data_IF_071448429885
#
_entry.id   IF_071448429885
#
_cell.length_a   1.000
_cell.length_b   1.000
_cell.length_c   1.000
_cell.angle_alpha   90.00
_cell.angle_beta   90.00
_cell.angle_gamma   90.00
#
_symmetry.space_group_name_H-M   'P 1'
#
loop_
_entity.id
_entity.type
_entity.pdbx_description
1 polymer ?
#
# COMPACT_ATOMS: atom_id res chain seq x y z
N UNK A 1 -9.10 -20.98 -26.56
CA UNK A 1 -8.81 -21.07 -25.39
C UNK A 1 -8.16 -20.04 -24.57
N UNK A 2 -9.31 -19.13 -23.71
CA UNK A 2 -8.82 -17.92 -23.40
C UNK A 2 -7.80 -18.49 -22.22
N UNK A 3 -6.46 -17.74 -22.37
CA UNK A 3 -5.42 -18.23 -21.31
C UNK A 3 -6.00 -17.22 -20.13
N UNK A 4 -6.46 -17.07 -19.40
CA UNK A 4 -6.57 -16.08 -18.13
C UNK A 4 -5.24 -16.20 -17.42
N UNK A 5 -4.19 -15.12 -18.08
CA UNK A 5 -3.36 -15.14 -16.90
C UNK A 5 -3.51 -14.90 -15.41
N UNK A 6 -3.64 -16.13 -14.46
CA UNK A 6 -3.59 -15.61 -13.35
C UNK A 6 -3.61 -14.33 -12.34
N UNK A 7 -2.44 -14.07 -12.63
CA UNK A 7 -1.60 -12.73 -12.47
C UNK A 7 -2.08 -11.41 -13.04
N UNK A 8 -3.18 -11.59 -14.08
CA UNK A 8 -3.88 -10.48 -14.70
C UNK A 8 -5.24 -10.33 -14.43
N UNK A 9 -5.93 -8.91 -13.99
CA UNK A 9 -7.67 -8.75 -14.38
C UNK A 9 -7.62 -7.48 -15.12
N UNK A 10 -8.78 -7.86 -15.98
CA UNK A 10 -8.88 -7.05 -17.08
C UNK A 10 -10.81 -7.13 -17.02
N UNK A 11 -10.86 -5.89 -16.65
CA UNK A 11 -12.51 -5.90 -16.22
C UNK A 11 -12.92 -4.18 -16.56
N UNK A 12 -13.76 -4.06 -16.68
CA UNK A 12 -14.89 -2.55 -16.47
C UNK A 12 -15.31 -2.09 -17.38
N UNK A 13 -16.07 -1.06 -17.91
CA UNK A 13 -16.64 -0.64 -18.79
C UNK A 13 -17.09 1.17 -18.82
N UNK A 14 -15.71 2.08 -17.78
CA UNK A 14 -15.40 3.02 -17.40
C UNK A 14 -14.90 4.30 -18.79
N UNK A 15 -15.08 5.15 -18.53
CA UNK A 15 -14.40 6.29 -19.44
C UNK A 15 -12.82 6.41 -19.31
N UNK A 16 -12.63 5.43 -18.01
CA UNK A 16 -11.13 6.02 -18.01
C UNK A 16 -10.27 4.64 -18.17
N UNK A 17 -9.50 5.16 -18.66
CA UNK A 17 -8.79 3.23 -18.35
C UNK A 17 -7.72 3.36 -17.26
N UNK A 18 -7.27 2.31 -16.41
CA UNK A 18 -6.76 2.35 -15.01
C UNK A 18 -5.69 1.28 -15.21
N UNK A 19 -4.62 1.74 -15.54
CA UNK A 19 -3.51 -0.15 -15.16
C UNK A 19 -2.90 0.49 -13.38
N UNK A 20 -3.13 -0.79 -12.85
CA UNK A 20 -2.81 -1.07 -11.43
C UNK A 20 -1.40 -2.58 -11.74
N UNK A 21 -0.63 -1.81 -11.11
CA UNK A 21 0.37 -3.10 -10.87
C UNK A 21 0.62 -3.25 -9.01
N UNK A 22 0.23 -4.21 -8.73
CA UNK A 22 0.14 -5.07 -7.48
C UNK A 22 1.23 -5.40 -7.24
N UNK A 23 2.39 -4.98 -5.93
CA UNK A 23 4.11 -5.78 -5.90
C UNK A 23 3.70 -6.34 -4.43
N UNK A 24 3.82 -7.51 -4.17
CA UNK A 24 4.33 -7.67 -2.61
C UNK A 24 5.66 -8.27 -2.27
N UNK A 25 6.00 -7.48 -1.55
CA UNK A 25 7.50 -8.91 -0.37
C UNK A 25 7.17 -10.41 -0.25
N UNK A 26 7.35 -11.30 -1.05
CA UNK A 26 7.65 -12.69 -0.53
C UNK A 26 8.41 -13.03 -0.30
N UNK A 27 8.87 -12.58 1.17
CA UNK A 27 9.00 -12.94 2.52
C UNK A 27 7.96 -13.82 3.28
N UNK A 28 8.32 -14.69 4.05
CA UNK A 28 7.38 -15.89 4.67
C UNK A 28 6.47 -14.94 5.65
N UNK A 29 6.86 -13.75 6.09
CA UNK A 29 5.83 -12.79 7.07
C UNK A 29 4.66 -12.42 6.30
N UNK A 30 4.52 -12.16 4.74
CA UNK A 30 3.76 -11.33 4.17
C UNK A 30 3.05 -12.61 3.37
N UNK A 31 2.59 -14.16 4.04
CA UNK A 31 2.15 -14.81 3.72
C UNK A 31 0.64 -14.84 3.91
N UNK A 32 0.03 -14.51 4.80
CA UNK A 32 -1.30 -14.09 5.12
C UNK A 32 -2.05 -13.12 4.49
N UNK A 33 -1.08 -11.91 4.25
CA UNK A 33 -1.31 -10.70 3.23
C UNK A 33 -1.29 -11.02 1.99
N UNK A 34 -0.49 -11.72 1.36
CA UNK A 34 -1.01 -12.32 0.02
C UNK A 34 -2.12 -13.16 -0.43
N UNK A 35 -2.47 -13.73 1.04
CA UNK A 35 -3.98 -14.68 0.87
C UNK A 35 -5.16 -13.88 1.11
N UNK A 36 -5.00 -12.76 1.90
CA UNK A 36 -6.41 -12.25 2.41
C UNK A 36 -6.78 -11.10 1.04
N UNK A 37 -5.07 -10.38 0.50
CA UNK A 37 -5.98 -9.33 -0.72
C UNK A 37 -6.20 -10.59 -1.27
N UNK A 38 -5.87 -11.53 -2.09
CA UNK A 38 -5.99 -12.44 -3.29
C UNK A 38 -7.66 -13.11 -3.26
N UNK A 39 -8.12 -13.15 -2.10
CA UNK A 39 -9.60 -12.83 -1.39
C UNK A 39 -10.13 -12.24 -1.68
N UNK A 40 -9.84 -10.71 -1.54
CA UNK A 40 -10.77 -9.69 -1.39
C UNK A 40 -11.04 -8.69 -2.89
N UNK A 41 -9.96 -8.97 -3.32
CA UNK A 41 -9.85 -8.17 -4.92
C UNK A 41 -11.19 -8.26 -5.39
N UNK A 42 -11.67 -9.50 -5.68
CA UNK A 42 -13.04 -9.35 -6.29
C UNK A 42 -13.60 -8.77 -6.03
N UNK A 43 -14.07 -8.69 -4.51
CA UNK A 43 -15.29 -7.75 -3.88
C UNK A 43 -14.90 -6.14 -4.03
N UNK A 44 -13.67 -6.01 -3.90
CA UNK A 44 -13.00 -4.30 -4.08
C UNK A 44 -12.95 -3.62 -6.15
N UNK A 45 -12.76 -4.91 -6.78
CA UNK A 45 -13.57 -4.36 -7.77
C UNK A 45 -14.93 -3.98 -8.25
N UNK A 46 -15.40 -4.80 -7.51
CA UNK A 46 -16.94 -5.03 -7.49
C UNK A 46 -17.70 -3.28 -7.06
N UNK A 47 -17.15 -3.29 -5.63
CA UNK A 47 -17.86 -2.06 -4.89
C UNK A 47 -16.69 -0.71 -5.72
N UNK A 48 -15.72 -0.92 -6.35
CA UNK A 48 -14.83 0.17 -7.23
C UNK A 48 -15.48 0.15 -8.53
N UNK A 49 -15.65 -0.29 -9.17
CA UNK A 49 -16.96 -0.70 -10.26
C UNK A 49 -18.30 0.59 -10.01
N UNK A 50 -18.85 -0.22 -9.06
CA UNK A 50 -19.95 0.74 -8.57
C UNK A 50 -20.00 2.49 -8.47
N UNK A 51 -19.02 2.85 -7.96
CA UNK A 51 -18.71 3.85 -7.34
C UNK A 51 -17.85 4.80 -8.00
N UNK A 52 -17.29 4.42 -8.83
CA UNK A 52 -15.90 5.15 -9.47
C UNK A 52 -15.74 4.08 -10.80
N UNK A 53 -16.28 3.87 -11.86
CA UNK A 53 -16.22 2.85 -12.60
C UNK A 53 -15.08 3.02 -14.23
N UNK A 54 -14.10 2.31 -14.16
CA UNK A 54 -13.27 2.31 -15.23
C UNK A 54 -12.65 0.79 -15.70
N UNK A 55 -12.37 1.47 -16.78
CA UNK A 55 -11.64 0.20 -17.92
C UNK A 55 -9.87 -0.35 -17.38
N UNK A 56 -10.56 -1.47 -16.12
CA UNK A 56 -9.44 -1.92 -14.66
C UNK A 56 -8.74 -2.53 -15.59
N UNK A 57 -7.29 -2.58 -15.53
CA UNK A 57 -6.52 -3.75 -15.61
C UNK A 57 -5.53 -3.90 -14.62
N UNK A 58 -5.41 -5.00 -13.65
CA UNK A 58 -4.64 -5.18 -12.99
C UNK A 58 -3.83 -6.38 -12.37
N UNK A 59 -2.51 -6.26 -12.86
CA UNK A 59 -1.33 -7.24 -12.40
C UNK A 59 -1.04 -7.42 -11.26
N UNK A 60 -0.81 -8.74 -10.74
CA UNK A 60 -0.28 -9.53 -9.53
C UNK A 60 0.96 -9.89 -9.46
N UNK A 61 2.09 -9.15 -9.01
CA UNK A 61 3.46 -9.67 -9.05
C UNK A 61 4.24 -10.03 -7.49
N UNK A 62 4.69 -10.76 -7.64
CA UNK A 62 5.63 -11.00 -6.25
C UNK A 62 7.13 -9.97 -6.70
N UNK A 63 7.97 -9.54 -5.93
CA UNK A 63 8.97 -9.20 -6.33
C UNK A 63 10.52 -10.41 -6.68
N UNK A 64 10.40 -11.04 -5.95
CA UNK A 64 11.56 -11.80 -6.52
C UNK A 64 11.11 -13.48 -5.82
N UNK A 65 9.76 -13.96 -6.03
CA UNK A 65 9.11 -14.59 -5.31
C UNK A 65 7.35 -15.10 -5.41
N UNK A 66 6.57 -16.16 -5.37
CA UNK A 66 5.85 -16.47 -5.93
C UNK A 66 4.46 -16.77 -4.83
N UNK A 67 3.53 -16.82 -4.51
CA UNK A 67 2.52 -17.53 -3.65
C UNK A 67 1.44 -18.21 -4.21
N UNK A 68 1.74 -19.92 -4.11
CA UNK A 68 0.89 -21.05 -4.78
C UNK A 68 -0.60 -20.50 -4.04
N UNK A 69 -1.65 -20.35 -4.79
CA UNK A 69 -3.05 -20.44 -4.73
C UNK A 69 -3.53 -19.12 -4.44
N UNK A 70 -2.46 -17.98 -4.83
CA UNK A 70 -2.87 -16.41 -4.62
C UNK A 70 -2.83 -15.96 -6.26
N UNK A 71 -3.10 -14.64 -5.54
CA UNK A 71 -2.48 -14.12 -7.36
C UNK A 71 -1.33 -13.50 -8.06
N UNK A 72 -0.73 -13.86 -7.28
CA UNK A 72 0.79 -13.55 -7.15
C UNK A 72 1.63 -14.86 -7.52
N UNK A 73 1.25 -15.43 -8.69
CA UNK A 73 1.79 -16.60 -9.25
C UNK A 73 3.22 -16.30 -10.37
N UNK A 74 3.32 -14.73 -10.10
CA UNK A 74 4.64 -14.49 -11.68
C UNK A 74 5.26 -13.39 -10.83
N UNK A 75 6.40 -13.43 -11.03
CA UNK A 75 7.45 -12.54 -9.92
C UNK A 75 7.94 -10.84 -11.60
N UNK A 76 8.19 -9.68 -10.89
CA UNK A 76 8.06 -8.77 -11.09
C UNK A 76 9.14 -8.63 -12.74
N UNK A 77 10.06 -9.85 -12.38
CA UNK A 77 11.58 -9.96 -12.88
C UNK A 77 10.86 -10.93 -14.19
N UNK A 78 10.40 -11.99 -14.55
CA UNK A 78 9.21 -12.94 -15.08
C UNK A 78 8.19 -12.22 -15.82
N UNK A 79 7.72 -11.34 -15.43
CA UNK A 79 6.57 -10.42 -16.05
C UNK A 79 7.45 -9.83 -17.03
N UNK A 80 8.41 -8.71 -16.93
CA UNK A 80 8.91 -7.71 -17.55
C UNK A 80 9.98 -8.56 -18.14
N UNK A 81 10.82 -9.63 -18.18
CA UNK A 81 11.39 -10.91 -18.91
C UNK A 81 10.45 -11.44 -20.16
N UNK A 82 9.24 -11.60 -19.78
CA UNK A 82 8.27 -11.77 -20.46
C UNK A 82 7.95 -10.84 -21.79
N UNK A 83 7.99 -10.13 -21.30
CA UNK A 83 7.82 -8.50 -22.33
C UNK A 83 9.25 -8.74 -23.50
N UNK A 84 9.96 -9.15 -22.91
CA UNK A 84 11.53 -9.16 -24.21
C UNK A 84 12.47 -8.06 -23.51
N UNK A 85 12.05 -7.53 -22.17
CA UNK A 85 13.30 -6.66 -21.62
C UNK A 85 14.24 -7.57 -20.85
N UNK A 86 15.84 -7.28 -21.34
CA UNK A 86 16.57 -8.20 -21.16
C UNK A 86 16.42 -7.85 -19.15
N UNK A 87 17.30 -9.28 -19.03
CA UNK A 87 17.35 -9.53 -17.48
C UNK A 87 18.87 -8.10 -17.00
N UNK A 88 19.74 -7.64 -17.75
CA UNK A 88 20.56 -7.14 -17.40
C UNK A 88 20.13 -5.68 -17.45
N UNK A 89 19.04 -5.32 -17.73
CA UNK A 89 18.19 -3.55 -17.75
C UNK A 89 17.25 -3.81 -16.24
N UNK A 90 16.98 -4.72 -15.71
CA UNK A 90 16.32 -5.04 -14.56
C UNK A 90 17.30 -4.44 -12.69
N UNK A 91 16.39 -3.64 -12.15
CA UNK A 91 17.07 -3.36 -10.77
C UNK A 91 17.10 -4.24 -10.03
N UNK A 92 16.36 -5.54 -9.63
CA UNK A 92 15.79 -6.74 -9.63
C UNK A 92 17.73 -7.20 -9.13
N UNK A 93 17.58 -7.94 -8.08
CA UNK A 93 18.55 -8.73 -7.95
C UNK A 93 18.82 -9.90 -7.75
N UNK A 94 19.33 -10.93 -8.08
CA UNK A 94 19.52 -12.51 -7.71
C UNK A 94 19.45 -12.49 -6.45
N UNK A 95 18.84 -13.65 -5.71
CA UNK A 95 18.92 -14.35 -4.52
C UNK A 95 20.54 -13.88 -3.78
N UNK A 96 20.73 -13.33 -2.99
CA UNK A 96 21.93 -13.25 -2.37
C UNK A 96 22.21 -13.29 -0.95
N UNK A 97 22.76 -13.52 -0.04
CA UNK A 97 23.27 -13.64 1.24
C UNK A 97 23.76 -12.69 1.86
N UNK A 98 23.74 -11.81 3.01
CA UNK A 98 23.86 -10.68 3.58
C UNK A 98 25.69 -10.91 4.04
N UNK A 99 26.34 -10.11 4.57
CA UNK A 99 27.13 -10.08 4.56
C UNK A 99 27.98 -11.01 6.03
N UNK A 100 26.84 -11.35 6.70
CA UNK A 100 26.96 -12.40 7.90
C UNK A 100 26.27 -13.59 7.52
N UNK A 101 26.13 -14.01 5.96
CA UNK A 101 25.72 -14.91 6.19
C UNK A 101 24.70 -15.85 6.10
N UNK A 102 24.05 -15.11 6.42
CA UNK A 102 22.40 -15.30 6.64
C UNK A 102 21.66 -14.79 5.11
N UNK A 103 20.37 -15.71 5.05
CA UNK A 103 19.18 -15.04 4.32
C UNK A 103 18.26 -14.98 4.51
N UNK A 104 18.25 -13.07 4.58
CA UNK A 104 17.19 -12.05 5.05
C UNK A 104 16.11 -12.16 4.63
N UNK A 105 15.66 -12.75 3.32
CA UNK A 105 14.72 -12.70 2.13
C UNK A 105 15.34 -11.41 1.59
N UNK A 106 15.85 -10.89 1.98
CA UNK A 106 17.11 -9.85 1.00
C UNK A 106 16.38 -9.21 -0.19
N UNK A 107 16.42 -9.83 -1.22
CA UNK A 107 15.76 -9.62 -2.65
C UNK A 107 14.43 -9.54 -2.92
N UNK A 108 13.78 -10.56 -1.85
CA UNK A 108 12.39 -10.17 -1.99
C UNK A 108 11.75 -9.49 -1.14
N UNK A 109 11.93 -8.35 -0.73
CA UNK A 109 11.67 -6.81 0.09
C UNK A 109 12.40 -5.97 -0.84
N UNK A 110 12.38 -5.83 -1.82
CA UNK A 110 12.84 -5.10 -2.55
C UNK A 110 12.28 -4.12 -3.37
N UNK A 111 11.73 -3.55 -2.76
CA UNK A 111 9.96 -2.89 -3.36
C UNK A 111 10.42 -1.47 -3.85
N UNK A 112 11.48 -0.87 -3.57
CA UNK A 112 11.97 -0.23 -4.11
C UNK A 112 12.62 -0.03 -5.92
N UNK A 113 13.12 -1.12 -5.88
CA UNK A 113 13.53 -1.59 -7.27
C UNK A 113 12.53 -2.30 -7.85
N UNK A 114 11.57 -2.94 -7.25
CA UNK A 114 10.47 -2.96 -7.95
C UNK A 114 8.95 -1.94 -8.09
N UNK A 115 9.38 -1.35 -7.77
CA UNK A 115 8.89 -0.01 -8.54
C UNK A 115 9.59 0.60 -9.84
N UNK A 116 10.80 0.92 -9.35
CA UNK A 116 11.58 1.12 -10.55
C UNK A 116 11.99 0.10 -12.06
N UNK A 117 11.84 -0.67 -11.54
CA UNK A 117 11.65 -1.58 -12.81
C UNK A 117 10.07 -1.95 -13.39
N UNK A 118 9.21 -1.82 -12.55
CA UNK A 118 8.06 -1.75 -12.94
C UNK A 118 7.65 -0.31 -13.59
N UNK A 119 8.00 0.91 -13.67
CA UNK A 119 7.64 2.25 -13.82
C UNK A 119 8.65 2.51 -14.99
N UNK A 120 9.61 1.76 -15.25
CA UNK A 120 10.45 1.85 -16.37
C UNK A 120 10.04 1.04 -18.01
N UNK A 121 9.26 -0.27 -17.29
CA UNK A 121 9.54 -1.17 -18.44
C UNK A 121 8.16 -1.57 -18.46
N UNK A 122 6.82 -1.81 -17.97
CA UNK A 122 5.59 -2.44 -17.75
C UNK A 122 4.89 -1.70 -18.84
N UNK A 123 4.26 -2.82 -19.36
CA UNK A 123 3.14 -2.02 -20.73
C UNK A 123 1.90 -1.14 -20.71
N UNK A 124 2.30 -0.25 -19.99
CA UNK A 124 1.20 0.49 -19.57
C UNK A 124 0.11 1.04 -20.91
N UNK A 125 -0.89 0.96 -20.54
CA UNK A 125 -1.79 1.46 -22.16
C UNK A 125 -1.56 3.12 -22.22
N UNK A 126 -1.18 3.43 -23.16
CA UNK A 126 -0.97 4.93 -23.60
C UNK A 126 -1.85 6.09 -23.28
N UNK A 127 -2.71 5.83 -22.81
CA UNK A 127 -4.30 6.55 -22.04
C UNK A 127 -4.66 6.22 -20.75
N UNK A 128 -3.78 4.89 -20.17
CA UNK A 128 -4.44 4.34 -18.77
C UNK A 128 -3.75 5.31 -17.91
N UNK A 129 -4.35 5.96 -16.30
CA UNK A 129 -3.89 6.14 -15.53
C UNK A 129 -3.16 5.23 -14.79
N UNK A 130 -2.19 5.05 -14.11
CA UNK A 130 -0.88 4.55 -13.64
C UNK A 130 -0.73 4.19 -12.25
N UNK A 131 -0.84 3.11 -11.78
CA UNK A 131 -1.03 3.05 -10.26
C UNK A 131 -0.01 2.03 -9.98
N UNK A 132 0.81 1.53 -9.08
CA UNK A 132 1.70 0.76 -8.15
C UNK A 132 1.15 0.62 -6.94
N UNK A 133 0.85 -0.64 -6.88
CA UNK A 133 0.53 -0.81 -5.26
C UNK A 133 1.52 -1.62 -4.67
N UNK A 134 2.32 -0.87 -3.73
CA UNK A 134 3.55 -1.86 -3.27
C UNK A 134 2.73 -2.15 -1.24
N UNK A 135 3.46 -3.58 -1.20
CA UNK A 135 3.26 -4.16 0.02
C UNK A 135 4.30 -4.77 0.63
N UNK A 136 4.84 -4.74 1.81
CA UNK A 136 5.85 -5.31 2.81
C UNK A 136 5.63 -5.21 4.04
N UNK A 137 6.41 -5.52 4.97
CA UNK A 137 6.35 -5.32 6.49
C UNK A 137 8.15 -4.68 6.94
N UNK A 138 8.93 -5.10 6.03
CA UNK A 138 10.14 -4.47 6.92
C UNK A 138 10.61 -3.02 6.12
N UNK A 139 11.94 -2.70 5.80
CA UNK A 139 12.48 -1.96 4.61
C UNK A 139 12.74 -2.13 3.08
N UNK A 140 12.39 -1.06 2.38
CA UNK A 140 11.98 -1.39 0.76
C UNK A 140 13.38 -1.73 0.41
N UNK A 141 14.37 -1.78 0.69
CA UNK A 141 15.43 -2.37 0.17
C UNK A 141 16.41 -2.93 1.03
N UNK A 142 16.54 -4.26 0.30
CA UNK A 142 16.95 -5.71 1.28
C UNK A 142 16.23 -5.96 2.44
N UNK A 143 15.68 -5.39 3.15
CA UNK A 143 14.83 -5.89 4.03
C UNK A 143 15.22 -4.91 5.31
N UNK A 144 15.11 -5.62 6.53
CA UNK A 144 15.28 -5.33 7.94
C UNK A 144 14.99 -3.94 8.32
N UNK A 145 15.08 -4.20 9.83
CA UNK A 145 14.35 -3.12 10.81
C UNK A 145 15.06 -1.58 10.97
N UNK A 146 16.38 -1.63 10.12
CA UNK A 146 17.31 -0.40 10.20
C UNK A 146 17.11 0.49 9.00
N UNK A 147 16.95 1.34 9.19
CA UNK A 147 16.92 2.65 8.19
C UNK A 147 18.05 2.60 7.64
N UNK A 148 18.85 2.47 6.55
CA UNK A 148 20.25 2.83 5.83
C UNK A 148 20.46 3.88 5.10
N UNK A 149 21.47 4.19 5.00
CA UNK A 149 21.59 5.66 3.61
C UNK A 149 20.91 5.28 2.19
N UNK A 150 21.54 3.83 1.93
CA UNK A 150 21.32 3.49 0.80
C UNK A 150 19.74 2.73 0.39
N UNK A 151 18.86 2.48 1.28
CA UNK A 151 17.80 2.74 1.29
C UNK A 151 16.93 4.28 1.27
N UNK A 152 17.10 4.58 1.65
CA UNK A 152 17.26 6.63 1.28
C UNK A 152 17.44 6.70 0.06
N UNK A 153 18.35 6.32 -0.69
CA UNK A 153 18.84 6.96 -1.77
C UNK A 153 18.23 6.27 -2.98
N UNK A 154 18.20 4.96 -2.35
CA UNK A 154 16.94 3.86 -3.14
C UNK A 154 15.60 4.23 -3.49
N UNK A 155 14.73 4.64 -2.33
CA UNK A 155 13.41 4.99 -2.52
C UNK A 155 13.48 6.15 -3.29
N UNK A 156 14.74 7.46 -3.57
CA UNK A 156 14.61 8.25 -4.14
C UNK A 156 14.41 8.16 -5.60
N UNK A 157 15.11 7.08 -5.72
CA UNK A 157 15.31 6.51 -7.35
C UNK A 157 14.07 5.91 -7.57
N UNK A 158 13.15 5.27 -6.95
CA UNK A 158 12.36 4.89 -7.24
C UNK A 158 11.32 5.98 -6.90
N UNK A 159 10.82 6.91 -6.52
CA UNK A 159 9.99 8.07 -6.44
C UNK A 159 10.48 9.08 -7.70
N UNK A 160 11.34 9.20 -8.14
CA UNK A 160 11.61 9.63 -9.51
C UNK A 160 11.33 8.48 -11.31
N UNK A 161 11.55 7.69 -10.90
CA UNK A 161 11.10 6.93 -12.14
C UNK A 161 9.64 6.72 -11.79
N UNK A 162 8.88 6.59 -11.14
CA UNK A 162 7.52 6.49 -10.54
C UNK A 162 6.93 8.00 -11.00
N UNK A 163 7.66 8.71 -11.34
CA UNK A 163 7.21 10.41 -11.51
C UNK A 163 6.99 10.27 -13.27
N UNK A 164 8.44 9.61 -13.64
CA UNK A 164 8.80 10.01 -15.05
C UNK A 164 7.43 8.86 -15.42
N UNK A 165 7.12 8.45 -14.92
CA UNK A 165 6.29 6.93 -15.30
C UNK A 165 4.79 7.76 -15.25
N UNK A 166 4.41 9.08 -14.50
CA UNK A 166 3.09 9.45 -14.27
C UNK A 166 2.55 8.49 -13.13
N UNK A 167 2.97 7.49 -12.70
CA UNK A 167 2.24 6.14 -11.91
C UNK A 167 2.30 6.88 -10.35
N UNK A 168 1.53 6.74 -9.93
CA UNK A 168 1.10 6.92 -8.22
C UNK A 168 1.43 5.60 -7.79
N UNK A 169 2.33 6.02 -6.70
CA UNK A 169 2.47 4.59 -5.79
C UNK A 169 1.51 4.68 -4.20
N UNK A 170 0.87 3.44 -4.13
CA UNK A 170 0.48 3.46 -2.40
C UNK A 170 1.48 2.21 -2.07
N UNK A 171 1.25 2.61 -0.83
CA UNK A 171 2.28 1.38 0.07
C UNK A 171 1.01 1.69 0.88
N UNK A 172 1.41 -0.09 1.30
CA UNK A 172 1.45 -0.73 2.54
C UNK A 172 1.92 -1.33 3.40
N UNK A 173 2.18 -1.02 4.65
CA UNK A 173 3.26 -1.57 5.51
C UNK A 173 2.71 -2.74 6.19
N UNK A 174 3.01 -3.69 6.13
CA UNK A 174 2.33 -5.26 6.89
C UNK A 174 2.68 -5.06 8.59
N UNK A 175 2.29 -6.38 8.81
CA UNK A 175 2.83 -6.47 10.11
C UNK A 175 4.12 -6.56 10.53
N UNK A 176 4.71 -6.21 11.12
CA UNK A 176 5.90 -6.48 11.69
C UNK A 176 6.39 -7.67 12.45
N UNK A 177 7.22 -8.87 11.86
CA UNK A 177 7.66 -10.04 12.52
C UNK A 177 8.54 -9.68 13.73
N UNK A 178 8.16 -9.08 14.85
CA UNK A 178 8.76 -8.81 16.01
C UNK A 178 9.47 -9.99 16.71
N UNK A 179 9.39 -11.11 16.18
CA UNK A 179 9.72 -12.10 17.24
C UNK A 179 11.49 -11.62 17.63
N UNK A 180 11.55 -12.30 19.21
CA UNK A 180 12.86 -11.85 19.21
C UNK A 180 13.94 -12.84 18.39
N UNK A 181 13.62 -13.92 17.89
CA UNK A 181 14.22 -14.70 16.64
C UNK A 181 14.48 -13.72 15.58
N UNK A 182 13.50 -12.92 15.44
CA UNK A 182 13.61 -12.49 14.14
C UNK A 182 14.79 -11.70 13.89
N UNK A 183 16.06 -11.36 12.94
CA UNK A 183 17.22 -10.71 13.03
C UNK A 183 16.82 -9.64 12.31
N UNK A 184 15.91 -9.22 11.62
CA UNK A 184 15.52 -8.28 11.09
C UNK A 184 14.39 -7.27 11.89
N UNK A 185 13.84 -8.32 12.99
CA UNK A 185 13.07 -7.21 13.75
C UNK A 185 13.14 -5.72 14.16
N UNK A 186 12.35 -5.30 14.10
CA UNK A 186 12.65 -3.58 14.63
C UNK A 186 13.07 -3.37 15.95
N UNK A 187 14.79 -3.16 15.88
CA UNK A 187 15.54 -2.73 17.05
C UNK A 187 14.45 -1.88 17.99
N UNK A 188 13.76 -0.51 17.68
CA UNK A 188 13.12 -0.06 18.78
C UNK A 188 11.47 0.51 17.30
N UNK A 189 10.89 1.09 18.62
CA UNK A 189 9.99 1.55 17.88
C UNK A 189 10.30 2.84 16.78
N UNK A 190 11.67 3.67 17.41
CA UNK A 190 11.55 4.95 16.24
C UNK A 190 12.49 4.41 14.95
N UNK A 191 13.30 3.22 14.91
CA UNK A 191 13.67 2.53 13.91
C UNK A 191 12.41 2.16 13.14
N UNK A 192 11.12 1.69 13.25
CA UNK A 192 10.19 1.18 12.88
C UNK A 192 9.35 2.35 12.79
N UNK A 193 9.98 3.61 12.91
CA UNK A 193 9.33 4.91 12.71
C UNK A 193 9.70 5.58 11.53
N UNK A 194 11.19 5.55 11.32
CA UNK A 194 11.95 6.04 10.33
C UNK A 194 11.59 5.03 8.66
N UNK A 195 11.50 3.78 9.08
CA UNK A 195 10.84 2.99 8.25
C UNK A 195 9.44 3.16 7.75
N UNK A 196 8.95 3.67 8.24
CA UNK A 196 7.49 3.78 8.12
C UNK A 196 7.22 5.25 7.36
N UNK A 197 8.08 6.28 7.73
CA UNK A 197 8.57 7.49 7.09
C UNK A 197 9.03 7.35 5.72
N UNK A 198 10.01 6.18 5.30
CA UNK A 198 10.09 5.97 3.62
C UNK A 198 8.85 5.52 3.27
N UNK A 199 8.27 4.44 3.77
CA UNK A 199 6.68 4.28 2.73
C UNK A 199 5.91 5.43 2.82
N UNK A 200 5.58 6.32 3.61
CA UNK A 200 4.88 7.43 3.59
C UNK A 200 5.26 8.37 2.35
N UNK A 201 6.40 8.67 2.41
CA UNK A 201 7.43 9.46 1.47
C UNK A 201 7.56 9.11 0.27
N UNK A 202 7.87 7.35 -0.59
CA UNK A 202 7.01 7.23 -1.42
C UNK A 202 6.09 7.37 -2.20
N UNK A 203 4.69 6.81 -1.14
CA UNK A 203 3.46 7.22 -1.58
C UNK A 203 3.26 8.48 -1.83
N UNK A 204 3.54 9.55 -0.97
CA UNK A 204 3.13 11.06 -0.66
C UNK A 204 3.59 11.87 -1.85
N UNK A 205 5.06 11.67 -2.02
CA UNK A 205 5.61 12.22 -3.15
C UNK A 205 5.56 11.79 -5.11
N UNK A 206 4.93 10.26 -4.77
CA UNK A 206 4.06 10.44 -6.29
C UNK A 206 2.89 10.44 -6.56
N UNK A 207 1.76 11.14 -5.40
CA UNK A 207 0.47 11.37 -5.54
C UNK A 207 -0.32 10.64 -4.92
N UNK A 208 0.72 9.36 -4.18
CA UNK A 208 -0.92 8.55 -3.47
C UNK A 208 -0.62 8.42 -2.55
N UNK A 209 -1.23 7.28 -1.24
CA UNK A 209 -1.27 7.19 -0.21
C UNK A 209 -0.78 6.06 0.57
N UNK A 210 -0.15 5.99 1.94
CA UNK A 210 0.47 5.11 2.68
C UNK A 210 -0.36 4.42 3.62
N UNK A 211 -0.75 3.38 3.75
CA UNK A 211 -1.48 2.26 4.72
C UNK A 211 -0.55 1.54 5.58
N UNK A 212 -1.34 1.21 6.89
CA UNK A 212 -0.23 0.83 7.88
C UNK A 212 -1.47 -0.07 8.71
N UNK A 213 -0.82 -1.41 8.77
CA UNK A 213 -1.76 -2.49 9.83
C UNK A 213 -1.71 -1.75 10.78
N UNK A 214 -1.08 -1.42 11.52
CA UNK A 214 -1.68 -1.00 13.28
C UNK A 214 -2.56 0.17 13.00
N UNK A 215 -3.11 0.64 11.99
CA UNK A 215 -3.89 1.52 11.76
C UNK A 215 -5.08 0.99 11.47
N UNK A 216 -5.10 0.06 11.61
CA UNK A 216 -6.63 -0.77 11.54
C UNK A 216 -7.62 -0.66 10.19
N UNK A 217 -6.96 -1.04 8.79
CA UNK A 217 -7.33 -1.53 7.73
C UNK A 217 -6.95 -2.91 7.73
N UNK A 218 -7.33 -4.08 8.69
CA UNK A 218 -7.55 -5.50 8.19
C UNK A 218 -8.47 -5.68 7.34
N UNK A 219 -9.23 -4.69 6.13
CA UNK A 219 -9.93 -4.98 5.35
C UNK A 219 -9.30 -4.62 3.82
N UNK A 220 -8.80 -5.32 3.40
CA UNK A 220 -8.45 -4.85 1.97
C UNK A 220 -8.94 -4.74 1.22
N UNK A 221 -10.25 -4.88 1.03
CA UNK A 221 -11.44 -4.52 0.48
C UNK A 221 -12.04 -3.31 0.04
N UNK A 222 -11.88 -2.43 1.28
CA UNK A 222 -11.63 -1.18 1.83
C UNK A 222 -10.65 -0.41 0.91
N UNK A 223 -9.49 -0.59 1.82
CA UNK A 223 -8.07 -0.30 0.82
C UNK A 223 -8.21 -0.11 -0.32
N UNK A 224 -8.27 -1.73 -1.24
CA UNK A 224 -8.17 -1.32 -2.43
C UNK A 224 -9.71 -0.80 -3.50
N UNK A 225 -10.07 -0.61 -2.72
CA UNK A 225 -11.60 0.63 -2.98
C UNK A 225 -11.04 1.84 -3.43
N UNK A 226 -10.71 1.95 -2.19
CA UNK A 226 -10.00 3.66 -2.26
C UNK A 226 -8.68 3.56 -3.31
N UNK A 227 -7.78 2.93 -3.45
CA UNK A 227 -6.33 2.60 -4.34
C UNK A 227 -7.33 3.34 -5.39
N UNK A 228 -7.78 2.01 -6.19
CA UNK A 228 -9.14 2.43 -7.60
C UNK A 228 -9.51 3.11 -8.11
N UNK A 229 -10.67 3.97 -7.20
CA UNK A 229 -11.01 5.20 -6.68
C UNK A 229 -10.65 6.36 -7.04
N UNK A 230 -9.01 6.68 -6.40
CA UNK A 230 -8.18 7.65 -5.77
C UNK A 230 -7.36 7.61 -7.40
N UNK A 231 -6.74 6.33 -8.12
CA UNK A 231 -6.04 6.60 -9.11
C UNK A 231 -6.42 7.05 -10.23
N UNK A 232 -8.02 7.15 -10.41
CA UNK A 232 -8.67 7.93 -11.25
C UNK A 232 -8.37 9.09 -11.48
N UNK A 233 -7.72 9.88 -10.49
CA UNK A 233 -7.19 10.94 -10.51
C UNK A 233 -6.06 11.18 -11.10
N UNK A 234 -5.67 12.39 -11.48
CA UNK A 234 -4.05 11.93 -12.41
C UNK A 234 -3.24 12.44 -10.76
N UNK A 235 -1.34 12.11 -11.31
CA UNK A 235 -0.68 12.50 -9.78
C UNK A 235 -0.93 13.94 -9.79
N UNK A 236 -0.89 14.71 -8.87
CA UNK A 236 -0.71 16.08 -8.12
C UNK A 236 0.18 16.44 -9.02
N UNK A 237 0.83 17.82 -9.66
CA UNK A 237 2.02 18.53 -10.70
C UNK A 237 2.90 18.99 -9.35
N UNK A 238 3.40 18.60 -9.12
CA UNK A 238 4.43 18.96 -7.77
C UNK A 238 5.74 20.15 -8.38
N UNK A 239 4.75 20.74 -9.12
CA UNK A 239 5.73 22.02 -9.71
C UNK A 239 4.65 22.99 -9.73
N UNK A 240 3.33 22.77 -9.33
CA UNK A 240 2.87 23.69 -8.58
C UNK A 240 3.44 24.42 -7.25
N UNK A 241 4.41 25.37 -7.49
CA UNK A 241 4.39 26.01 -5.98
C UNK A 241 3.76 25.98 -5.03
N UNK A 242 4.03 25.82 -3.55
CA UNK A 242 3.56 25.74 -2.32
C UNK A 242 2.76 26.81 -2.07
N UNK A 243 1.53 26.92 -3.02
CA UNK A 243 0.37 28.19 -3.29
C UNK A 243 -0.70 28.16 -2.35
N UNK A 244 -0.28 28.28 -1.28
CA UNK A 244 -1.22 28.85 -0.36
C UNK A 244 -2.52 28.66 0.26
N UNK A 245 -2.81 28.37 1.19
CA UNK A 245 -3.16 28.20 2.51
C UNK A 245 -5.48 27.95 1.59
N UNK A 246 -5.17 28.40 0.59
CA UNK A 246 -6.57 28.41 -0.31
C UNK A 246 -7.12 26.58 -0.59
N UNK A 247 -5.85 25.61 -0.95
CA UNK A 247 -6.75 25.01 -0.69
C UNK A 247 -7.21 23.79 0.30
N UNK A 248 -6.35 24.45 1.41
CA UNK A 248 -6.74 23.65 2.90
C UNK A 248 -8.42 24.12 3.35
N UNK A 249 -7.79 25.55 3.36
CA UNK A 249 -9.43 26.40 3.52
C UNK A 249 -10.91 25.95 1.87
N UNK A 250 -10.69 25.43 0.92
CA UNK A 250 -11.53 24.27 0.37
C UNK A 250 -12.02 23.67 0.62
N UNK A 251 -10.88 22.68 1.14
CA UNK A 251 -11.24 21.22 1.93
C UNK A 251 -11.66 21.48 3.33
N UNK A 252 -11.51 22.79 4.22
CA UNK A 252 -11.95 23.07 5.49
C UNK A 252 -13.33 23.09 5.99
N UNK A 253 -14.47 22.82 5.15
CA UNK A 253 -15.76 22.37 5.37
C UNK A 253 -15.79 20.97 5.23
N UNK A 254 -15.46 20.14 4.26
CA UNK A 254 -15.22 18.69 4.48
C UNK A 254 -14.54 18.44 5.92
N UNK A 255 -13.31 18.25 6.12
CA UNK A 255 -12.69 17.86 7.31
C UNK A 255 -13.33 18.74 8.48
N UNK A 256 -14.20 19.69 8.57
CA UNK A 256 -15.12 19.66 9.66
C UNK A 256 -16.67 19.31 9.63
N UNK A 257 -16.47 18.58 8.56
CA UNK A 257 -17.89 17.61 8.64
C UNK A 257 -17.69 16.26 9.15
N UNK A 258 -16.46 15.77 8.82
CA UNK A 258 -15.37 14.39 9.14
C UNK A 258 -14.90 14.43 10.98
N UNK A 259 -14.52 15.78 11.17
CA UNK A 259 -14.70 15.82 12.52
C UNK A 259 -15.52 15.81 13.31
N UNK A 260 -16.45 16.65 13.12
CA UNK A 260 -18.15 16.74 13.34
C UNK A 260 -18.75 15.53 13.68
N UNK A 261 -18.73 14.52 12.58
CA UNK A 261 -19.10 12.89 12.46
C UNK A 261 -18.31 12.20 13.29
N UNK A 262 -17.39 12.22 13.63
CA UNK A 262 -16.31 11.65 14.54
C UNK A 262 -16.71 12.15 15.69
N UNK A 263 -16.55 13.29 16.20
CA UNK A 263 -16.98 14.00 17.37
C UNK A 263 -18.59 13.06 17.78
N UNK A 264 -19.46 13.28 16.79
CA UNK A 264 -21.27 12.23 17.10
C UNK A 264 -20.52 10.92 17.50
N UNK A 265 -19.62 10.57 16.63
CA UNK A 265 -19.75 9.19 16.77
C UNK A 265 -19.21 8.38 18.27
N UNK A 266 -17.99 9.25 18.74
CA UNK A 266 -17.36 9.77 19.99
C UNK A 266 -18.41 9.54 21.19
N UNK A 267 -19.19 10.69 20.79
CA UNK A 267 -20.02 11.07 21.80
C UNK A 267 -21.52 10.21 21.80
N UNK A 268 -21.83 9.03 20.84
CA UNK A 268 -22.55 8.12 20.84
C UNK A 268 -22.57 6.81 21.39
N UNK A 269 -20.62 6.36 21.54
CA UNK A 269 -20.36 5.54 22.26
C UNK A 269 -19.83 5.90 23.59
N UNK A 270 -19.34 6.61 23.98
CA UNK A 270 -19.54 7.42 25.55
C UNK A 270 -21.11 7.40 25.91
N UNK A 271 -22.29 7.60 25.33
CA UNK A 271 -22.97 8.14 26.01
C UNK A 271 -23.78 6.32 26.07
N UNK A 272 -23.69 5.70 24.89
CA UNK A 272 -23.82 4.43 25.23
C UNK A 272 -22.88 3.42 25.98
N UNK A 273 -22.10 4.18 26.84
CA UNK A 273 -20.99 3.39 27.84
C UNK A 273 -21.47 4.01 29.54
N UNK A 274 -22.28 5.55 29.39
CA UNK A 274 -22.68 6.20 30.30
C UNK A 274 -23.33 7.05 30.11
N UNK A 275 -24.80 6.39 30.05
CA UNK A 275 -25.82 6.88 29.53
C UNK A 275 -26.14 7.47 30.81
N UNK A 276 -26.69 9.02 30.25
CA UNK A 276 -27.04 10.46 31.17
C UNK A 276 -28.56 10.03 31.81
N UNK A 277 -28.25 9.45 33.02
CA UNK A 277 -29.80 9.30 33.69
C UNK A 277 -30.06 10.84 34.06
N UNK A 278 -31.38 10.76 33.95
CA UNK A 278 -32.58 12.01 33.63
C UNK A 278 -32.81 11.86 35.27
N UNK A 279 -32.40 12.42 36.16
CA UNK A 279 -33.09 12.57 37.65
C UNK A 279 -34.11 11.73 38.53
N UNK A 280 -33.42 11.44 39.77
CA UNK A 280 -34.32 11.11 40.90
C UNK A 280 -33.40 11.05 41.97
N UNK A 281 -32.78 11.47 43.12
CA UNK A 281 -32.47 11.55 44.41
C UNK A 281 -31.87 9.91 44.70
N UNK A 282 -30.40 10.26 45.25
CA UNK A 282 -29.63 9.33 46.50
C UNK A 282 -29.20 8.29 45.91
N UNK A 283 -27.74 8.64 46.19
CA UNK A 283 -26.53 7.66 46.48
C UNK A 283 -25.52 7.03 45.19
N UNK A 284 -24.61 7.06 45.56
CA UNK A 284 -23.32 6.45 44.91
C UNK A 284 -22.90 6.44 43.41
N UNK A 285 -21.41 7.21 43.25
CA UNK A 285 -21.06 7.21 42.09
C UNK A 285 -20.66 5.71 41.56
N UNK A 286 -21.29 5.11 40.49
CA UNK A 286 -20.86 4.07 39.93
C UNK A 286 -19.63 4.56 38.91
N UNK A 287 -19.08 3.66 39.33
CA UNK A 287 -17.84 4.16 37.62
C UNK A 287 -18.47 3.52 36.71
N UNK A 288 -18.10 3.90 35.71
CA UNK A 288 -18.88 3.73 34.27
C UNK A 288 -17.91 2.57 33.91
N UNK A 289 -18.36 1.45 33.48
CA UNK A 289 -17.75 -0.06 32.97
C UNK A 289 -18.23 -0.28 31.68
N UNK A 290 -17.56 0.06 30.62
CA UNK A 290 -17.68 -0.63 29.70
C UNK A 290 -17.13 -2.30 29.14
N UNK A 291 -18.83 -2.72 28.98
CA UNK A 291 -18.91 -4.14 28.91
C UNK A 291 -18.46 -4.37 27.31
N UNK A 292 -17.36 -5.31 27.66
CA UNK A 292 -16.94 -5.88 26.16
C UNK A 292 -17.77 -6.80 25.46
#
# INVERSE_FOLDING_TARGET
>A
MNVSNLSQIVTGSGPIALDIVIIIDTSGSMSDESTDLSQQIDIAIEKASASCPSQLRATFLGIQGTWDNTKFDQTVSNYLTGLGISQSSLQARLPFKEIDGIDHAGNKEDLCRAVIDVSHYFDWRDDARRAIFVLGDEGMEGGGGILTNAAVLKNNEAIFAAQNAHAKVYTYQGTPNDDPSNIDRFPTLAERDKITKEYERLALETGGRSYIYTTGIANFALVLQEILCDSLNPPADLNTEVSNCTSVCEYLPTILLTVNTLAEIINKTIDSCCPKEINKHHETSKLCECKH
#
